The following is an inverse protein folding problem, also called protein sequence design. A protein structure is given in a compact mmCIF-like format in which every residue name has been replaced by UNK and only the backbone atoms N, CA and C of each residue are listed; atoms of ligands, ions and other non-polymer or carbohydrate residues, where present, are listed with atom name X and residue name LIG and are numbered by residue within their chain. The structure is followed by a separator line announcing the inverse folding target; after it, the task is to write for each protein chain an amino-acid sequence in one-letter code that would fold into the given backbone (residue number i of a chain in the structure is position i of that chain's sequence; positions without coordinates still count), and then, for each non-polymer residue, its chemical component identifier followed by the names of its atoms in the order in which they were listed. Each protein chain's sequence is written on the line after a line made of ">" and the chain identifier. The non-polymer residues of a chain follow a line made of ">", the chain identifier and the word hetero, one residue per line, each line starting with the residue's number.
data_IF_220457592731
#
_entry.id   IF_220457592731
#
_cell.length_a   1.000
_cell.length_b   1.000
_cell.length_c   1.000
_cell.angle_alpha   90.00
_cell.angle_beta   90.00
_cell.angle_gamma   90.00
#
_symmetry.space_group_name_H-M   'P 1'
#
loop_
_entity.id
_entity.type
_entity.pdbx_description
1 polymer ?
#
# COMPACT_ATOMS: atom_id res chain seq x y z
N UNK A 1 14.70 2.94 20.48
CA UNK A 1 15.72 2.55 19.30
C UNK A 1 17.11 3.26 19.06
N UNK A 2 18.19 2.25 19.30
CA UNK A 2 19.60 3.10 18.71
C UNK A 2 19.64 2.68 17.32
N UNK A 3 20.42 3.66 16.73
CA UNK A 3 20.61 3.57 14.97
C UNK A 3 20.93 2.66 14.66
N UNK A 4 22.17 1.82 15.47
CA UNK A 4 22.17 0.04 15.06
C UNK A 4 20.74 -0.45 14.87
N UNK A 5 20.09 -0.69 15.62
CA UNK A 5 18.90 -1.41 15.73
C UNK A 5 18.15 -0.59 14.84
N UNK A 6 17.64 0.43 14.41
CA UNK A 6 16.93 1.17 13.44
C UNK A 6 17.50 0.48 11.97
N UNK A 7 18.61 0.65 11.72
CA UNK A 7 19.46 -0.04 10.50
C UNK A 7 19.07 -1.66 10.68
N UNK A 8 19.12 -2.31 11.28
CA UNK A 8 18.89 -3.57 11.64
C UNK A 8 17.30 -4.19 10.80
N UNK A 9 16.51 -3.04 11.63
CA UNK A 9 14.86 -3.38 11.03
C UNK A 9 14.37 -2.59 9.31
N UNK A 10 15.25 -1.77 9.30
CA UNK A 10 14.99 -1.43 8.00
C UNK A 10 15.75 -2.38 6.80
N UNK A 11 16.73 -2.73 6.70
CA UNK A 11 17.69 -3.76 6.47
C UNK A 11 16.98 -4.83 6.13
N UNK A 12 16.12 -5.47 7.35
CA UNK A 12 15.42 -7.02 6.83
C UNK A 12 14.28 -6.80 6.43
N UNK A 13 13.34 -5.54 6.94
CA UNK A 13 12.23 -4.91 6.19
C UNK A 13 12.33 -5.18 4.42
N UNK A 14 13.85 -3.98 3.84
CA UNK A 14 13.85 -4.26 3.03
C UNK A 14 14.65 -5.88 1.80
N UNK A 15 14.82 -6.11 2.78
CA UNK A 15 15.15 -8.05 1.76
C UNK A 15 13.91 -8.83 2.05
N UNK A 16 12.97 -8.49 2.97
CA UNK A 16 11.83 -9.29 2.78
C UNK A 16 11.37 -8.34 1.53
N UNK A 17 10.55 -7.39 1.55
CA UNK A 17 9.86 -6.65 0.51
C UNK A 17 10.40 -6.89 -0.70
N UNK A 18 11.51 -7.25 -0.88
CA UNK A 18 12.65 -7.05 -2.55
C UNK A 18 11.97 -8.91 -2.82
N UNK A 19 11.50 -9.81 -2.49
CA UNK A 19 11.21 -10.62 -2.19
C UNK A 19 9.35 -10.57 -2.52
N UNK A 20 8.93 -10.27 -2.70
CA UNK A 20 7.23 -9.44 -3.05
C UNK A 20 7.61 -8.57 -3.77
N UNK A 21 8.48 -8.18 -4.31
CA UNK A 21 8.29 -7.23 -5.60
C UNK A 21 7.42 -7.72 -6.83
N UNK A 22 6.79 -6.82 -7.34
CA UNK A 22 6.04 -7.38 -8.47
C UNK A 22 4.60 -7.85 -8.27
N UNK A 23 4.50 -8.40 -6.67
CA UNK A 23 3.40 -9.18 -6.58
C UNK A 23 2.18 -8.25 -6.17
N UNK A 24 2.39 -6.98 -6.17
CA UNK A 24 0.89 -6.27 -5.63
C UNK A 24 1.38 -4.91 -6.35
N UNK A 25 0.42 -4.14 -6.29
CA UNK A 25 0.49 -2.12 -6.89
C UNK A 25 0.12 -1.78 -5.70
N UNK A 26 0.53 -0.19 -5.47
CA UNK A 26 -0.28 0.80 -5.04
C UNK A 26 -0.45 1.69 -5.89
N UNK A 27 -1.70 2.25 -5.78
CA UNK A 27 -1.70 3.84 -5.84
C UNK A 27 -2.68 4.83 -5.05
N UNK A 28 -2.11 6.43 -5.13
CA UNK A 28 -2.19 7.49 -4.40
C UNK A 28 -4.11 7.94 -5.12
N UNK A 29 -4.40 8.23 -4.48
CA UNK A 29 -5.77 8.65 -4.80
C UNK A 29 -6.38 10.22 -3.89
N UNK A 30 -6.61 10.67 -4.76
CA UNK A 30 -7.23 12.49 -4.06
C UNK A 30 -8.66 12.29 -3.53
N UNK A 31 -8.68 11.30 -2.68
CA UNK A 31 -9.88 11.21 -2.14
C UNK A 31 -9.61 10.77 -0.56
N UNK A 32 -10.56 11.48 0.32
CA UNK A 32 -10.77 11.19 1.85
C UNK A 32 -10.78 9.69 1.63
N UNK A 33 -11.00 9.15 3.40
CA UNK A 33 -10.57 7.81 3.58
C UNK A 33 -12.35 6.63 3.11
N UNK A 34 -13.52 7.50 3.67
CA UNK A 34 -14.86 7.09 3.56
C UNK A 34 -15.30 7.07 1.78
N UNK A 35 -14.91 8.52 1.18
CA UNK A 35 -15.02 7.69 -0.38
C UNK A 35 -14.11 6.81 -0.89
N UNK A 36 -13.05 6.98 -0.54
CA UNK A 36 -11.81 5.70 -0.92
C UNK A 36 -12.65 4.40 -0.47
N UNK A 37 -13.16 3.78 0.58
CA UNK A 37 -13.40 2.67 1.03
C UNK A 37 -14.89 2.75 0.35
N UNK A 38 -15.51 3.38 -0.14
CA UNK A 38 -16.88 3.04 -0.89
C UNK A 38 -16.68 3.00 -1.95
N UNK A 39 -15.52 3.90 -2.85
CA UNK A 39 -14.56 3.59 -4.08
C UNK A 39 -14.52 1.57 -4.37
N UNK A 40 -13.77 1.47 -3.46
CA UNK A 40 -12.82 0.00 -3.49
C UNK A 40 -13.89 -0.73 -3.03
N UNK A 41 -14.82 -0.88 -2.50
CA UNK A 41 -16.26 -1.93 -2.04
C UNK A 41 -16.41 -2.96 -2.96
N UNK A 42 -16.60 -2.86 -4.25
CA UNK A 42 -16.27 -4.28 -5.30
C UNK A 42 -15.18 -4.68 -5.02
N UNK A 43 -14.12 -4.47 -4.33
CA UNK A 43 -12.58 -4.70 -5.28
C UNK A 43 -12.29 -5.56 -3.66
N UNK A 44 -12.76 -6.38 -3.08
CA UNK A 44 -11.90 -7.66 -1.62
C UNK A 44 -10.58 -7.70 -1.66
N UNK A 45 -9.83 -7.53 -2.76
CA UNK A 45 -8.73 -7.69 -3.06
C UNK A 45 -7.70 -6.57 -2.78
N UNK A 46 -8.35 -5.27 -2.46
CA UNK A 46 -7.54 -4.01 -2.82
C UNK A 46 -8.33 -3.03 -1.44
N UNK A 47 -7.15 -2.78 -0.16
CA UNK A 47 -6.88 -2.29 0.32
C UNK A 47 -6.67 -0.90 1.02
N UNK A 48 -7.46 -0.03 1.38
CA UNK A 48 -7.42 1.29 2.08
C UNK A 48 -5.79 1.12 2.95
N UNK A 49 -5.05 1.00 2.08
CA UNK A 49 -3.54 1.15 2.93
C UNK A 49 -2.94 2.27 3.90
N UNK A 50 -2.98 3.54 3.25
CA UNK A 50 -2.87 4.21 4.09
C UNK A 50 -3.97 5.34 4.18
N UNK A 51 -3.64 6.61 5.58
CA UNK A 51 -4.44 7.97 5.16
C UNK A 51 -3.37 8.45 5.30
N UNK A 52 -2.77 9.55 4.01
CA UNK A 52 -1.44 10.00 3.81
C UNK A 52 -2.32 11.86 4.53
N UNK A 53 -3.50 12.17 4.19
CA UNK A 53 -3.67 13.41 4.61
C UNK A 53 -5.43 13.28 4.78
N UNK A 54 -6.28 14.45 5.20
CA UNK A 54 -7.66 14.38 5.10
C UNK A 54 -8.69 14.39 3.34
N UNK A 55 -7.61 14.58 2.30
CA UNK A 55 -8.02 14.56 1.03
C UNK A 55 -7.16 13.43 0.03
N UNK A 56 -6.09 12.26 0.95
CA UNK A 56 -5.70 11.85 0.15
C UNK A 56 -5.18 10.94 0.90
N UNK A 57 -5.64 9.15 0.00
CA UNK A 57 -4.84 7.81 0.58
C UNK A 57 -4.68 7.19 -0.04
N UNK A 58 -3.96 5.94 0.25
CA UNK A 58 -3.61 4.80 -0.73
C UNK A 58 -4.33 4.02 -0.59
N UNK A 59 -4.61 3.34 -1.85
CA UNK A 59 -4.94 1.42 -1.92
C UNK A 59 -3.63 1.11 -2.29
N UNK A 60 -3.72 -0.23 -1.77
CA UNK A 60 -3.08 -1.54 -1.83
C UNK A 60 -3.44 -2.70 -2.48
N UNK A 61 -3.11 -3.72 -3.47
CA UNK A 61 -3.66 -4.77 -3.75
C UNK A 61 -2.99 -5.58 -4.76
N UNK A 62 -3.30 -6.59 -5.08
CA UNK A 62 -2.77 -7.78 -6.07
C UNK A 62 -2.62 -6.49 -7.89
N UNK A 63 -1.46 -7.20 -8.22
CA UNK A 63 -1.31 -6.37 -9.62
C UNK A 63 -2.46 -7.04 -10.66
N UNK A 64 -3.89 -6.42 -10.69
CA UNK A 64 -4.48 -6.82 -11.69
C UNK A 64 -4.09 -7.23 -13.04
N UNK A 65 -4.00 -7.98 -13.75
CA UNK A 65 -3.92 -8.32 -15.53
C UNK A 65 -4.91 -7.47 -16.56
N UNK A 66 -6.23 -6.40 -15.75
CA UNK A 66 -6.79 -5.67 -17.23
C UNK A 66 -6.73 -5.11 -17.77
N UNK A 67 -5.36 -5.23 -18.96
CA UNK A 67 -5.63 -4.74 -20.15
C UNK A 67 -5.00 -5.76 -21.06
N UNK A 68 -5.99 -6.28 -21.46
CA UNK A 68 -6.61 -6.69 -23.03
C UNK A 68 -8.24 -6.01 -23.38
#
# INVERSE_FOLDING_TARGET
>A
MTAEQGLQVIATRSRLMARLSGQGAMALLELDADATESLIADYPQVTLAVYASPRQSVIAGPRRRWMR
#
